data_IF_501351781204
#
_entry.id   IF_501351781204
#
_cell.length_a   1.000
_cell.length_b   1.000
_cell.length_c   1.000
_cell.angle_alpha   90.00
_cell.angle_beta   90.00
_cell.angle_gamma   90.00
#
_symmetry.space_group_name_H-M   'P 1'
#
loop_
_entity.id
_entity.type
_entity.pdbx_description
1 polymer ?
#
# COMPACT_ATOMS: atom_id res chain seq x y z
N UNK A 1 -20.10 -20.47 12.30
CA UNK A 1 -19.43 -19.03 12.95
C UNK A 1 -18.54 -18.53 11.99
N UNK A 2 -18.74 -17.01 10.98
CA UNK A 2 -17.88 -16.65 10.55
C UNK A 2 -16.61 -16.03 11.09
N UNK A 3 -16.01 -16.30 10.58
CA UNK A 3 -13.78 -16.29 10.60
C UNK A 3 -13.72 -14.76 10.08
N UNK A 4 -13.64 -13.87 11.37
CA UNK A 4 -13.58 -12.48 10.61
C UNK A 4 -11.58 -12.70 10.45
N UNK A 5 -11.10 -13.42 11.25
CA UNK A 5 -9.74 -13.43 10.33
C UNK A 5 -9.38 -14.10 9.13
N UNK A 6 -10.36 -14.02 8.30
CA UNK A 6 -10.34 -14.58 7.15
C UNK A 6 -10.79 -13.51 5.98
N UNK A 7 -10.92 -12.28 6.97
CA UNK A 7 -10.84 -10.68 5.87
C UNK A 7 -9.59 -10.07 5.86
N UNK A 8 -9.10 -10.21 4.44
CA UNK A 8 -8.07 -9.52 4.55
C UNK A 8 -7.97 -7.97 4.78
N UNK A 9 -7.50 -7.03 5.52
CA UNK A 9 -7.38 -5.63 5.99
C UNK A 9 -6.39 -4.69 5.02
N UNK A 10 -6.51 -3.88 4.37
CA UNK A 10 -5.68 -3.05 3.13
C UNK A 10 -6.09 -1.46 3.46
N UNK A 11 -4.88 -1.44 3.23
CA UNK A 11 -4.80 -0.12 3.58
C UNK A 11 -3.87 0.51 2.62
N UNK A 12 -4.44 1.57 1.92
CA UNK A 12 -3.78 1.78 0.14
C UNK A 12 -3.40 3.64 0.60
N UNK A 13 -1.93 3.62 -0.06
CA UNK A 13 -1.60 5.04 -0.06
C UNK A 13 -0.92 4.78 -1.26
N UNK A 14 -1.66 6.18 -2.03
CA UNK A 14 -1.26 6.65 -3.44
C UNK A 14 -2.16 8.65 -3.21
N UNK A 15 -1.38 9.10 -3.86
CA UNK A 15 -1.74 10.59 -3.96
C UNK A 15 -2.53 10.87 -5.13
N UNK A 16 -3.01 10.07 -6.03
CA UNK A 16 -3.62 10.20 -7.05
C UNK A 16 -4.94 9.61 -7.11
N UNK A 17 -6.13 10.60 -6.60
CA UNK A 17 -7.05 9.89 -6.24
C UNK A 17 -8.10 9.13 -6.81
N UNK A 18 -7.96 9.59 -8.26
CA UNK A 18 -8.54 8.49 -9.06
C UNK A 18 -8.10 6.86 -9.43
N UNK A 19 -6.73 6.84 -9.16
CA UNK A 19 -6.12 5.69 -8.96
C UNK A 19 -6.15 4.69 -7.92
N UNK A 20 -6.18 5.81 -6.69
CA UNK A 20 -6.32 4.86 -5.37
C UNK A 20 -8.38 4.74 -5.17
N UNK A 21 -8.99 5.40 -5.77
CA UNK A 21 -10.42 4.99 -6.09
C UNK A 21 -10.63 3.65 -7.31
N UNK A 22 -9.87 3.21 -7.98
CA UNK A 22 -10.00 2.39 -8.84
C UNK A 22 -9.50 0.97 -8.16
N UNK A 23 -8.49 1.15 -6.92
CA UNK A 23 -7.51 0.14 -6.35
C UNK A 23 -8.67 -0.19 -5.45
N UNK A 24 -9.30 0.50 -4.72
CA UNK A 24 -10.32 0.16 -3.93
C UNK A 24 -11.53 -0.50 -4.59
N UNK A 25 -11.86 0.13 -5.78
CA UNK A 25 -13.18 -0.20 -6.08
C UNK A 25 -12.54 -2.13 -6.65
N UNK A 26 -11.39 -2.43 -7.15
CA UNK A 26 -10.96 -3.29 -7.71
C UNK A 26 -11.08 -4.37 -6.80
N UNK A 27 -10.35 -4.20 -5.35
CA UNK A 27 -9.95 -5.05 -4.24
C UNK A 27 -11.23 -5.27 -3.74
N UNK A 28 -12.11 -4.83 -3.69
CA UNK A 28 -13.56 -4.86 -2.50
C UNK A 28 -14.39 -5.39 -3.29
N UNK A 29 -14.20 -5.89 -4.95
CA UNK A 29 -14.96 -6.82 -5.85
C UNK A 29 -14.84 -8.32 -4.87
N UNK A 30 -13.53 -8.57 -4.42
CA UNK A 30 -13.22 -9.80 -3.63
C UNK A 30 -13.54 -9.71 -1.97
N UNK A 31 -14.99 -10.86 -1.90
CA UNK A 31 -15.44 -10.75 -0.31
C UNK A 31 -14.74 -10.59 0.19
N UNK A 32 -13.29 -11.29 0.37
CA UNK A 32 -12.39 -11.42 1.68
C UNK A 32 -11.47 -10.43 2.20
N UNK A 33 -11.74 -8.99 0.77
CA UNK A 33 -11.10 -7.95 1.23
C UNK A 33 -11.91 -6.63 1.26
N UNK A 34 -11.15 -6.08 2.35
CA UNK A 34 -11.71 -4.90 3.06
C UNK A 34 -10.77 -3.88 3.04
N UNK A 35 -10.96 -2.32 1.93
CA UNK A 35 -9.98 -1.52 2.04
C UNK A 35 -10.59 -0.94 3.43
N UNK A 36 -9.54 -0.73 5.00
CA UNK A 36 -10.00 0.01 5.96
C UNK A 36 -9.71 1.30 5.76
N UNK A 37 -8.62 1.58 5.19
CA UNK A 37 -8.12 3.08 4.93
C UNK A 37 -7.56 3.44 3.81
N UNK A 38 -7.54 4.60 3.76
CA UNK A 38 -6.90 4.96 2.45
C UNK A 38 -5.57 6.67 3.07
N UNK A 39 -4.61 7.19 1.92
CA UNK A 39 -4.09 7.43 2.47
C UNK A 39 -3.35 8.52 1.32
N UNK A 40 -3.47 9.84 1.37
CA UNK A 40 -2.82 10.54 -0.18
C UNK A 40 -0.96 10.78 0.29
N UNK A 41 -0.52 11.05 1.30
CA UNK A 41 0.65 10.93 1.61
C UNK A 41 1.46 10.40 2.21
N UNK A 42 2.64 10.19 2.53
CA UNK A 42 3.32 9.37 3.46
C UNK A 42 2.99 9.67 4.56
N UNK A 43 3.03 10.84 5.53
CA UNK A 43 2.31 11.08 6.76
C UNK A 43 0.92 10.23 7.00
N UNK A 44 0.18 10.65 5.89
CA UNK A 44 -0.98 10.39 6.60
C UNK A 44 -0.98 8.57 6.62
N UNK A 45 -0.30 8.13 5.54
CA UNK A 45 -0.01 6.26 5.67
C UNK A 45 0.23 6.05 6.69
N UNK A 46 1.57 6.68 6.95
CA UNK A 46 2.29 6.17 8.71
C UNK A 46 0.79 6.41 10.27
N UNK A 47 0.24 7.34 9.58
CA UNK A 47 -0.70 7.57 10.57
C UNK A 47 -2.13 6.52 10.62
N UNK A 48 -2.64 5.95 9.55
CA UNK A 48 -3.43 5.36 8.88
C UNK A 48 -3.48 3.53 9.76
N UNK A 49 -1.97 3.48 9.10
CA UNK A 49 -1.43 2.16 9.91
C UNK A 49 -1.17 2.29 11.01
N UNK A 50 -1.02 3.05 12.07
CA UNK A 50 -1.05 3.12 13.39
C UNK A 50 -2.46 2.92 14.02
N UNK A 51 -3.46 3.77 13.26
CA UNK A 51 -4.87 3.44 13.99
C UNK A 51 -5.01 2.21 13.15
N UNK A 52 -4.92 1.89 12.12
CA UNK A 52 -6.03 0.44 11.73
C UNK A 52 -4.85 -0.85 11.67
N UNK A 53 -4.15 -0.71 11.53
CA UNK A 53 -3.01 -2.27 11.55
C UNK A 53 -3.39 -3.08 10.79
N UNK A 54 -3.27 -2.74 9.47
CA UNK A 54 -3.79 -3.61 8.31
C UNK A 54 -2.99 -4.73 7.83
N UNK A 55 -3.59 -5.61 7.59
CA UNK A 55 -2.80 -6.87 7.16
C UNK A 55 -1.65 -6.12 6.12
N UNK A 56 -2.57 -5.86 5.10
CA UNK A 56 -1.47 -5.22 3.92
C UNK A 56 -1.96 -3.90 3.60
N UNK A 57 -0.48 -3.41 3.03
CA UNK A 57 -0.21 -2.15 2.80
C UNK A 57 -0.26 -2.06 1.25
N UNK A 58 -0.56 -1.74 0.40
CA UNK A 58 -0.30 -0.90 -0.57
C UNK A 58 0.19 0.28 -0.70
N UNK A 59 1.80 0.96 -0.87
CA UNK A 59 2.14 2.12 -0.82
C UNK A 59 2.80 2.40 -1.68
N UNK A 60 2.43 3.52 -2.53
CA UNK A 60 2.89 4.68 -3.99
C UNK A 60 4.06 5.41 -3.26
N UNK A 61 5.17 5.30 -4.02
CA UNK A 61 6.44 5.57 -3.64
C UNK A 61 6.60 7.51 -4.13
N UNK A 62 6.07 7.82 -4.69
CA UNK A 62 5.73 9.30 -5.07
C UNK A 62 4.85 9.81 -4.71
N UNK A 63 5.10 10.98 -3.51
CA UNK A 63 4.30 11.26 -2.60
C UNK A 63 4.42 12.46 -2.35
N UNK A 64 3.52 13.38 -1.72
CA UNK A 64 3.93 14.70 -1.43
C UNK A 64 3.84 14.74 -0.03
N UNK A 65 4.53 15.70 0.71
CA UNK A 65 4.97 15.62 2.34
C UNK A 65 6.16 14.86 3.15
N UNK A 66 5.69 13.21 2.32
CA UNK A 66 6.59 12.38 3.20
C UNK A 66 6.48 11.03 1.41
N UNK A 67 7.14 10.43 1.30
CA UNK A 67 7.18 9.78 -0.03
C UNK A 67 7.15 8.67 1.00
N UNK A 68 6.46 7.46 0.00
CA UNK A 68 6.42 5.93 0.47
C UNK A 68 7.60 5.38 0.73
N UNK A 69 8.93 5.87 0.18
CA UNK A 69 9.94 5.03 0.89
C UNK A 69 10.56 5.40 2.33
N UNK A 70 10.37 6.74 2.75
CA UNK A 70 9.83 7.00 4.12
C UNK A 70 9.25 6.91 4.65
N UNK A 71 7.84 6.31 4.28
CA UNK A 71 6.57 6.12 5.16
C UNK A 71 7.13 4.44 5.45
N UNK A 72 7.45 3.52 4.44
CA UNK A 72 7.70 2.15 4.48
C UNK A 72 8.57 2.12 5.68
N UNK A 73 10.04 2.62 5.71
CA UNK A 73 10.66 3.06 6.88
C UNK A 73 10.49 3.03 8.56
N UNK A 74 9.77 4.22 8.22
CA UNK A 74 8.96 4.62 9.54
C UNK A 74 8.09 3.78 9.87
N UNK A 75 7.42 3.02 9.36
CA UNK A 75 6.12 2.26 9.97
C UNK A 75 6.85 0.76 9.75
N UNK A 76 7.77 0.49 9.21
CA UNK A 76 8.53 -1.14 9.80
C UNK A 76 9.69 -0.89 10.93
N UNK A 77 9.77 0.37 11.30
CA UNK A 77 10.52 0.27 12.33
C UNK A 77 9.94 0.40 13.56
N UNK A 78 8.40 0.81 13.60
CA UNK A 78 7.75 0.60 14.55
C UNK A 78 6.95 -0.78 14.38
N UNK A 79 6.95 -1.26 13.61
CA UNK A 79 6.17 -2.66 13.18
C UNK A 79 6.99 -3.29 12.13
N UNK A 80 7.65 -4.23 13.09
CA UNK A 80 8.41 -5.21 12.18
C UNK A 80 8.12 -5.78 11.46
N UNK A 81 7.07 -6.55 11.75
CA UNK A 81 5.95 -7.41 10.73
C UNK A 81 5.29 -7.07 9.34
N UNK A 82 5.55 -5.61 9.14
CA UNK A 82 4.33 -4.86 8.42
C UNK A 82 4.65 -5.59 7.29
N UNK A 83 3.62 -5.57 6.54
CA UNK A 83 3.48 -6.43 4.97
C UNK A 83 2.97 -5.04 4.05
N UNK A 84 3.73 -4.78 3.24
CA UNK A 84 3.74 -3.49 2.42
C UNK A 84 4.51 -3.80 1.39
N UNK A 85 3.47 -3.60 -0.07
CA UNK A 85 3.66 -4.16 -1.70
C UNK A 85 3.71 -2.61 -2.12
N UNK A 86 5.07 -2.47 -2.73
CA UNK A 86 5.00 -0.90 -2.95
C UNK A 86 3.96 -1.00 -4.34
N UNK A 87 3.62 0.20 -4.72
CA UNK A 87 2.97 0.44 -5.95
C UNK A 87 3.63 1.24 -6.56
N UNK A 88 3.88 1.00 -8.09
CA UNK A 88 4.89 1.81 -8.70
C UNK A 88 4.71 1.94 -9.82
N UNK A 89 4.92 2.29 -11.26
CA UNK A 89 4.88 2.28 -12.23
C UNK A 89 5.80 1.68 -13.23
N UNK A 90 5.83 1.48 -14.26
CA UNK A 90 6.77 0.40 -15.09
C UNK A 90 8.28 1.43 -15.28
N UNK A 91 8.77 2.49 -15.02
CA UNK A 91 9.99 2.86 -15.24
C UNK A 91 10.39 3.18 -13.92
N UNK A 92 10.06 2.27 -12.51
CA UNK A 92 10.52 2.65 -11.37
C UNK A 92 11.08 1.67 -11.00
N UNK A 93 12.21 1.40 -11.96
CA UNK A 93 13.22 0.19 -11.40
C UNK A 93 14.28 0.40 -10.05
N UNK A 94 14.52 1.63 -9.94
CA UNK A 94 15.53 2.16 -9.13
C UNK A 94 14.38 2.10 -7.38
N UNK A 95 13.28 2.93 -7.90
CA UNK A 95 12.27 3.18 -6.80
C UNK A 95 12.19 1.85 -5.93
N UNK A 96 11.88 0.63 -7.21
CA UNK A 96 11.29 -0.44 -6.26
C UNK A 96 12.26 -0.85 -5.41
N UNK A 97 13.58 -0.99 -5.80
CA UNK A 97 15.25 -1.36 -4.80
C UNK A 97 14.70 -0.85 -3.84
N UNK A 98 14.48 0.54 -3.90
CA UNK A 98 14.69 1.79 -2.20
C UNK A 98 13.50 1.62 -1.39
N UNK A 99 12.42 0.89 -2.31
CA UNK A 99 11.38 0.20 -1.56
C UNK A 99 11.35 -0.84 -0.74
N UNK A 100 11.82 -1.77 -1.65
CA UNK A 100 12.19 -3.17 -1.05
C UNK A 100 13.23 -2.99 0.19
N UNK A 101 14.39 -2.22 -0.08
CA UNK A 101 15.43 -2.15 0.85
C UNK A 101 15.06 -1.42 2.57
N UNK A 102 13.92 -0.48 2.15
CA UNK A 102 13.53 0.39 3.35
C UNK A 102 12.06 -0.82 4.22
N UNK A 103 12.40 -2.00 3.82
CA UNK A 103 11.19 -2.84 4.31
C UNK A 103 9.89 -3.71 3.64
N UNK A 104 9.63 -3.03 2.41
CA UNK A 104 8.38 -3.38 1.75
C UNK A 104 8.99 -5.09 0.91
N UNK A 105 7.45 -5.80 0.77
CA UNK A 105 7.59 -7.64 0.86
C UNK A 105 7.50 -7.51 -0.66
N UNK A 106 7.13 -7.31 -1.93
CA UNK A 106 7.13 -6.82 -3.15
C UNK A 106 6.69 -5.64 -3.09
N UNK A 107 6.04 -5.77 -4.75
CA UNK A 107 5.81 -4.98 -5.23
C UNK A 107 4.68 -5.25 -6.79
N UNK A 108 3.85 -4.10 -7.03
CA UNK A 108 3.01 -4.20 -8.34
C UNK A 108 2.84 -2.81 -8.90
N UNK A 109 3.28 -2.83 -10.27
CA UNK A 109 2.88 -2.29 -11.31
C UNK A 109 1.50 -1.84 -11.50
N UNK A 110 0.96 -0.24 -10.99
CA UNK A 110 0.30 0.12 -11.46
C UNK A 110 -0.64 0.31 -12.73
N UNK A 111 0.18 0.44 -13.62
CA UNK A 111 -0.28 0.84 -14.74
C UNK A 111 0.56 -0.49 -15.60
N UNK A 112 0.45 -1.61 -15.04
CA UNK A 112 1.19 -2.91 -15.94
C UNK A 112 -0.39 -3.24 -16.89
N UNK A 113 0.00 -3.20 -18.38
CA UNK A 113 -1.11 -3.52 -19.01
C UNK A 113 -1.22 -5.00 -18.97
N UNK A 114 -2.24 -5.36 -19.26
CA UNK A 114 -2.84 -6.61 -19.47
C UNK A 114 -1.99 -7.20 -20.99
N UNK A 115 -1.18 -8.11 -20.75
CA UNK A 115 -0.81 -9.13 -22.35
C UNK A 115 -1.93 -9.47 -22.67
N UNK A 116 -2.11 -9.32 -23.80
CA UNK A 116 -2.92 -9.97 -24.81
C UNK A 116 -2.52 -11.65 -25.66
#
# INVERSE_FOLDING_TARGET
MINQSNIIRVLIADDHYIVRQGLVALLEQESDIKVVAQASNGEEAVTMFRQHQPDVTLMDLRMPLMDGVVAIAAICAEFPSAQIVVLTTYDGDENIYRGLQAGAKGYLLKDAKRSL
#
